data_IF_371306036111
#
_entry.id   IF_371306036111
#
_cell.length_a   1.000
_cell.length_b   1.000
_cell.length_c   1.000
_cell.angle_alpha   90.00
_cell.angle_beta   90.00
_cell.angle_gamma   90.00
#
_symmetry.space_group_name_H-M   'P 1'
#
loop_
_entity.id
_entity.type
_entity.pdbx_description
1 polymer ?
#
# COMPACT_ATOMS: atom_id res chain seq x y z
N UNK A 1 3.60 -30.75 52.73
CA UNK A 1 4.54 -29.80 52.17
C UNK A 1 4.62 -29.30 50.93
N UNK A 2 4.07 -28.96 50.11
CA UNK A 2 3.48 -28.16 48.90
C UNK A 2 4.35 -27.59 48.16
N UNK A 3 5.34 -27.43 47.78
CA UNK A 3 5.72 -26.28 46.99
C UNK A 3 5.49 -26.43 45.46
N UNK A 4 4.89 -26.34 44.73
CA UNK A 4 4.48 -26.01 43.48
C UNK A 4 5.87 -25.90 42.49
N UNK A 5 5.98 -26.45 41.37
CA UNK A 5 6.78 -25.96 40.67
C UNK A 5 7.26 -24.82 40.16
N UNK A 6 8.12 -24.28 40.57
CA UNK A 6 8.80 -22.47 40.62
C UNK A 6 8.79 -22.35 38.74
N UNK A 7 8.22 -21.03 38.68
CA UNK A 7 7.63 -20.30 37.14
C UNK A 7 9.21 -19.96 36.93
N UNK A 8 9.10 -20.34 35.32
CA UNK A 8 10.85 -19.67 34.95
C UNK A 8 10.75 -18.30 35.13
N UNK A 9 11.71 -17.70 35.36
CA UNK A 9 12.41 -16.65 35.66
C UNK A 9 12.34 -15.97 34.22
N UNK A 10 12.13 -14.84 34.16
CA UNK A 10 12.15 -14.03 32.49
C UNK A 10 13.68 -13.30 32.48
N UNK A 11 14.77 -13.43 32.48
CA UNK A 11 15.91 -13.26 32.11
C UNK A 11 16.29 -11.80 30.76
N UNK A 12 15.00 -11.55 29.75
CA UNK A 12 15.06 -11.10 28.96
C UNK A 12 15.22 -9.40 29.33
N UNK A 13 15.11 -8.75 28.31
CA UNK A 13 14.99 -6.95 28.03
C UNK A 13 13.61 -7.21 28.85
N UNK A 14 13.33 -6.05 29.65
CA UNK A 14 12.11 -6.01 30.15
C UNK A 14 11.56 -4.21 29.56
N UNK A 15 10.58 -4.28 28.87
CA UNK A 15 9.90 -3.24 28.06
C UNK A 15 9.00 -2.86 28.98
N UNK A 16 8.86 -1.20 29.01
CA UNK A 16 7.30 -0.73 29.31
C UNK A 16 6.40 -0.28 28.98
N UNK A 17 5.47 -1.05 29.24
CA UNK A 17 4.18 -1.41 28.50
C UNK A 17 3.74 0.54 27.57
N UNK A 18 3.75 1.36 28.50
CA UNK A 18 3.32 2.42 28.48
C UNK A 18 4.43 3.03 27.14
N UNK A 19 5.85 2.93 27.54
CA UNK A 19 6.72 3.48 26.38
C UNK A 19 6.61 2.84 25.10
N UNK A 20 6.24 1.32 25.35
CA UNK A 20 5.97 0.95 24.01
C UNK A 20 4.79 1.03 22.99
N UNK A 21 3.58 1.46 23.98
CA UNK A 21 1.79 1.73 23.15
C UNK A 21 2.28 2.60 22.64
N UNK A 22 3.24 3.46 22.90
CA UNK A 22 3.13 5.12 22.86
C UNK A 22 4.18 5.24 21.02
N UNK A 23 5.01 4.00 21.18
CA UNK A 23 5.99 4.36 19.84
C UNK A 23 5.94 3.55 19.09
N UNK A 24 4.64 2.22 19.27
CA UNK A 24 4.38 1.67 18.12
C UNK A 24 3.30 2.62 17.26
N UNK A 25 2.08 3.39 18.86
CA UNK A 25 1.54 4.08 18.36
C UNK A 25 2.11 5.51 17.14
N UNK A 26 2.63 5.71 17.56
CA UNK A 26 3.19 6.85 16.75
C UNK A 26 4.48 6.35 15.94
N UNK A 27 4.77 5.65 15.41
CA UNK A 27 5.36 4.18 14.01
C UNK A 27 4.91 4.57 13.31
N UNK A 28 3.31 4.12 13.70
CA UNK A 28 2.58 3.36 12.76
C UNK A 28 1.60 5.02 12.22
N UNK A 29 1.23 5.71 13.12
CA UNK A 29 0.39 6.97 12.98
C UNK A 29 1.23 7.48 11.56
N UNK A 30 2.82 7.88 11.82
CA UNK A 30 3.68 8.30 11.18
C UNK A 30 3.66 7.83 9.71
N UNK A 31 3.75 6.52 9.84
CA UNK A 31 4.17 5.59 8.81
C UNK A 31 2.75 5.43 7.72
N UNK A 32 1.14 5.76 8.54
CA UNK A 32 0.30 6.04 7.24
C UNK A 32 -0.03 7.31 7.04
N UNK A 33 0.39 8.26 7.42
CA UNK A 33 0.59 9.70 7.12
C UNK A 33 1.41 10.38 6.11
N UNK A 34 2.43 9.36 5.94
CA UNK A 34 4.01 9.93 5.37
C UNK A 34 3.51 8.43 4.13
N UNK A 35 3.47 7.72 4.48
CA UNK A 35 3.62 6.55 3.02
C UNK A 35 2.36 5.57 2.67
N UNK A 36 1.30 6.18 3.42
CA UNK A 36 -0.14 6.14 2.78
C UNK A 36 -0.92 7.05 2.14
N UNK A 37 -1.45 7.85 3.58
CA UNK A 37 -2.73 8.86 3.79
C UNK A 37 -2.57 9.89 2.98
N UNK A 38 -1.68 11.03 2.86
CA UNK A 38 -1.36 12.16 2.00
C UNK A 38 -0.68 12.12 0.82
N UNK A 39 -0.85 12.47 0.01
CA UNK A 39 -0.50 12.78 -1.48
C UNK A 39 0.98 13.70 -1.65
N UNK A 40 1.90 13.22 -2.05
CA UNK A 40 3.33 14.43 -2.37
C UNK A 40 2.67 15.84 -2.80
N UNK A 41 2.79 16.92 -2.36
CA UNK A 41 2.73 18.21 -2.99
C UNK A 41 3.13 18.38 -4.42
N UNK A 42 4.77 17.44 -4.34
CA UNK A 42 5.35 17.87 -6.11
C UNK A 42 4.24 17.04 -7.09
N UNK A 43 3.72 16.17 -7.15
CA UNK A 43 3.09 15.42 -8.00
C UNK A 43 1.55 14.75 -7.96
N UNK A 44 1.10 15.29 -6.71
CA UNK A 44 -0.26 15.39 -5.77
C UNK A 44 -0.89 13.75 -5.80
N UNK A 45 0.51 12.27 -5.74
CA UNK A 45 0.05 10.71 -6.30
C UNK A 45 0.17 10.13 -4.52
N UNK A 46 -0.07 9.90 -4.31
CA UNK A 46 -0.28 8.75 -3.35
C UNK A 46 0.71 7.86 -3.81
N UNK A 47 1.51 7.22 -2.60
CA UNK A 47 2.31 5.93 -2.80
C UNK A 47 1.87 5.03 -3.92
N UNK A 48 0.47 4.57 -3.68
CA UNK A 48 0.29 3.31 -4.75
C UNK A 48 0.09 3.76 -5.86
N UNK A 49 -0.42 5.14 -6.28
CA UNK A 49 -0.77 5.70 -7.51
C UNK A 49 0.46 5.71 -8.49
N UNK A 50 1.65 5.99 -7.26
CA UNK A 50 2.37 6.70 -8.05
C UNK A 50 3.31 4.90 -8.38
N UNK A 51 3.34 3.93 -7.75
CA UNK A 51 3.92 2.77 -8.16
C UNK A 51 3.18 1.89 -9.14
N UNK A 52 2.05 2.29 -9.29
CA UNK A 52 0.88 1.55 -10.66
C UNK A 52 1.10 2.44 -11.73
N UNK A 53 1.67 3.50 -11.72
CA UNK A 53 2.11 4.33 -12.98
C UNK A 53 3.53 3.99 -13.68
N UNK A 54 4.18 3.67 -12.30
CA UNK A 54 5.42 3.42 -12.50
C UNK A 54 5.82 1.71 -13.13
N UNK A 55 5.08 1.18 -12.71
CA UNK A 55 5.25 -0.35 -13.65
C UNK A 55 4.62 -0.44 -14.59
N UNK A 56 3.63 0.24 -14.98
CA UNK A 56 2.76 0.57 -16.26
C UNK A 56 3.94 0.89 -17.01
N UNK A 57 5.15 2.22 -17.01
CA UNK A 57 5.59 2.35 -17.87
C UNK A 57 6.83 1.50 -18.23
N UNK A 58 7.22 1.09 -16.87
CA UNK A 58 8.10 0.02 -17.10
C UNK A 58 8.09 -1.26 -17.55
N UNK A 59 6.83 -1.87 -17.63
CA UNK A 59 6.38 -2.46 -18.92
C UNK A 59 6.00 -2.30 -20.11
N UNK A 60 5.80 -1.40 -20.52
CA UNK A 60 5.52 -0.63 -21.98
C UNK A 60 4.78 -0.44 -21.86
N UNK A 61 3.31 -0.44 -21.31
CA UNK A 61 2.05 0.13 -21.27
C UNK A 61 1.27 1.17 -21.47
N UNK A 62 2.06 2.06 -22.16
CA UNK A 62 1.90 3.30 -23.34
C UNK A 62 0.60 3.47 -23.77
N UNK A 63 -0.02 4.50 -23.92
CA UNK A 63 -1.24 4.42 -24.73
C UNK A 63 -1.23 4.16 -26.18
N UNK A 64 -0.09 3.89 -26.65
CA UNK A 64 0.17 3.71 -28.12
C UNK A 64 -0.18 1.90 -28.32
N UNK A 65 0.19 0.86 -27.13
CA UNK A 65 -0.24 -0.36 -26.98
C UNK A 65 -1.83 -0.81 -26.69
N UNK A 66 -1.47 -1.79 -27.03
CA UNK A 66 -3.10 -2.89 -26.86
C UNK A 66 -3.43 -2.93 -25.56
N UNK A 67 -4.34 -2.86 -25.01
CA UNK A 67 -5.01 -3.17 -24.15
C UNK A 67 -4.72 -3.92 -23.27
N UNK A 68 -4.43 -4.31 -21.94
CA UNK A 68 -3.48 -5.05 -21.11
C UNK A 68 -4.53 -5.76 -19.70
N UNK A 69 -4.53 -7.50 -20.08
CA UNK A 69 -5.47 -7.56 -18.26
C UNK A 69 -5.23 -6.63 -16.83
N UNK A 70 -5.96 -5.95 -16.32
CA UNK A 70 -5.78 -5.33 -15.64
C UNK A 70 -4.86 -6.55 -13.85
N UNK A 71 -5.32 -7.66 -13.76
CA UNK A 71 -4.38 -8.39 -13.09
C UNK A 71 -2.90 -8.62 -13.47
N UNK A 72 -2.51 -8.24 -14.19
CA UNK A 72 -0.98 -7.98 -14.91
C UNK A 72 -0.42 -6.71 -14.39
N UNK A 73 -0.21 -5.60 -14.65
CA UNK A 73 0.12 -4.46 -13.44
C UNK A 73 -0.39 -4.45 -12.21
N UNK A 74 -1.50 -4.94 -11.81
CA UNK A 74 -1.70 -5.11 -10.42
C UNK A 74 -0.67 -6.43 -9.59
N UNK A 75 -0.26 -7.29 -10.66
CA UNK A 75 0.63 -8.40 -10.11
C UNK A 75 1.75 -7.71 -10.19
N UNK A 76 2.03 -7.13 -11.06
CA UNK A 76 3.62 -6.75 -11.44
C UNK A 76 3.76 -5.19 -10.13
N UNK A 77 2.53 -4.55 -9.68
CA UNK A 77 2.88 -3.36 -8.49
C UNK A 77 3.45 -4.50 -7.16
N UNK A 78 2.14 -5.33 -6.93
CA UNK A 78 2.25 -6.28 -5.78
C UNK A 78 3.68 -6.71 -5.82
N UNK A 79 4.28 -7.57 -7.34
CA UNK A 79 5.15 -8.58 -6.44
C UNK A 79 6.96 -7.35 -6.51
N UNK A 80 7.09 -6.47 -7.41
CA UNK A 80 8.16 -5.60 -6.87
C UNK A 80 7.55 -3.92 -6.29
N UNK A 81 6.64 -3.79 -5.61
CA UNK A 81 6.80 -2.14 -5.43
C UNK A 81 6.13 -2.26 -4.08
N UNK A 82 4.95 -2.60 -4.21
CA UNK A 82 3.94 -2.51 -3.38
C UNK A 82 3.42 -3.47 -2.22
N UNK A 83 3.90 -3.87 -1.24
CA UNK A 83 4.09 -5.19 -0.60
C UNK A 83 2.87 -4.83 0.20
N UNK A 84 1.82 -4.54 -0.55
CA UNK A 84 0.23 -4.35 0.41
C UNK A 84 -0.91 -5.54 -0.82
N UNK A 85 -1.73 -5.86 -0.32
CA UNK A 85 -3.02 -6.82 -0.98
C UNK A 85 -3.41 -5.87 -2.05
N UNK A 86 -3.42 -6.96 -3.24
CA UNK A 86 -3.96 -6.64 -4.54
C UNK A 86 -5.06 -6.30 -4.70
N UNK A 87 -6.13 -6.18 -3.70
CA UNK A 87 -7.28 -5.68 -3.78
C UNK A 87 -7.72 -3.98 -3.56
N UNK A 88 -6.33 -3.51 -2.79
CA UNK A 88 -6.09 -2.14 -2.56
C UNK A 88 -5.52 -1.53 -3.71
N UNK A 89 -4.65 -2.40 -4.54
CA UNK A 89 -4.10 -1.90 -5.98
C UNK A 89 -5.09 -1.85 -6.90
N UNK A 90 -5.70 -3.22 -7.21
CA UNK A 90 -6.83 -2.56 -8.38
C UNK A 90 -7.88 -1.84 -7.85
N UNK A 91 -7.99 -1.42 -6.53
CA UNK A 91 -9.39 -0.57 -6.30
C UNK A 91 -8.65 0.74 -6.93
N UNK A 92 -7.07 1.38 -6.72
CA UNK A 92 -7.14 2.19 -6.45
C UNK A 92 -6.37 2.18 -8.23
N UNK A 93 -5.98 1.41 -8.90
CA UNK A 93 -6.27 1.43 -10.50
C UNK A 93 -7.17 1.96 -11.04
N UNK A 94 -8.36 1.28 -10.53
CA UNK A 94 -10.17 1.17 -11.12
C UNK A 94 -10.56 2.56 -10.94
N UNK A 95 -10.40 3.38 -9.94
CA UNK A 95 -10.08 4.65 -9.55
C UNK A 95 -9.39 5.76 -10.28
N UNK A 96 -8.41 5.37 -10.93
CA UNK A 96 -7.46 6.44 -11.75
C UNK A 96 -8.18 6.42 -12.98
N UNK A 97 -9.03 5.28 -13.52
CA UNK A 97 -10.01 4.89 -14.66
C UNK A 97 -11.07 5.86 -14.94
N UNK A 98 -11.86 5.80 -13.91
CA UNK A 98 -13.29 6.43 -14.09
C UNK A 98 -12.87 8.19 -14.27
N UNK A 99 -13.44 8.60 -15.42
CA UNK A 99 -13.79 10.03 -15.64
C UNK A 99 -14.50 11.01 -15.01
N UNK A 100 -15.62 9.88 -14.02
CA UNK A 100 -16.36 10.83 -12.61
C UNK A 100 -15.70 11.06 -11.27
N UNK A 101 -14.72 9.93 -11.12
CA UNK A 101 -13.77 10.33 -10.22
C UNK A 101 -12.68 10.87 -9.92
N UNK A 102 -11.90 11.22 -11.31
CA UNK A 102 -10.84 12.21 -11.17
C UNK A 102 -11.37 12.87 -12.77
N UNK A 103 -10.83 14.88 -12.66
CA UNK A 103 -11.13 15.37 -13.44
C UNK A 103 -10.26 15.15 -14.70
N UNK A 104 -8.98 14.33 -14.82
CA UNK A 104 -8.07 14.24 -15.59
C UNK A 104 -8.14 12.66 -15.17
N UNK A 105 -8.29 11.66 -15.53
CA UNK A 105 -7.70 9.99 -15.58
C UNK A 105 -6.68 10.01 -16.10
N UNK A 106 -5.89 9.34 -15.16
CA UNK A 106 -4.30 8.82 -15.32
C UNK A 106 -4.16 7.23 -16.53
N UNK A 107 -5.39 6.54 -16.11
CA UNK A 107 -5.21 5.26 -16.89
C UNK A 107 -7.00 5.64 -17.84
N UNK A 108 -6.29 5.18 -19.18
CA UNK A 108 -6.97 4.45 -20.11
C UNK A 108 -7.72 2.90 -20.06
N UNK A 109 -9.07 2.79 -19.83
CA UNK A 109 -9.20 1.49 -19.09
C UNK A 109 -10.18 0.91 -20.16
N UNK A 110 -10.66 -0.65 -20.55
CA UNK A 110 -11.67 -1.25 -20.95
C UNK A 110 -12.70 -2.24 -20.58
N UNK A 111 -13.82 -1.97 -19.99
CA UNK A 111 -14.47 -2.30 -19.27
C UNK A 111 -15.10 -1.83 -18.63
N UNK A 112 -15.97 -2.76 -17.38
CA UNK A 112 -16.81 -2.29 -16.43
C UNK A 112 -15.91 -1.85 -15.66
N UNK A 113 -15.85 -0.63 -15.42
CA UNK A 113 -15.08 0.40 -14.16
C UNK A 113 -16.14 0.78 -12.81
N UNK A 114 -16.98 0.03 -12.83
CA UNK A 114 -18.36 0.78 -11.77
C UNK A 114 -19.19 1.92 -12.28
#
# INVERSE_FOLDING_TARGET
MDQGPARPHYDGPSVSIADEMKTAYLDYAMSVIVSRAIPDLRDGLKPVHRRILYAMHETGNTHDKPYRKSARPVGDVMGKYHPHGDAAIYDALVRMAQDFSMSLPLLDGQGNFG
#
